data_IF_000757008237
#
_entry.id   IF_000757008237
#
_cell.length_a   1.000
_cell.length_b   1.000
_cell.length_c   1.000
_cell.angle_alpha   90.00
_cell.angle_beta   90.00
_cell.angle_gamma   90.00
#
_symmetry.space_group_name_H-M   'P 1'
#
loop_
_entity.id
_entity.type
_entity.pdbx_description
1 polymer ?
#
# COMPACT_ATOMS: atom_id res chain seq x y z
N UNK A 1 -24.45 50.53 27.42
CA UNK A 1 -24.97 48.97 26.70
C UNK A 1 -23.93 48.62 25.34
N UNK A 2 -23.74 49.51 24.53
CA UNK A 2 -22.64 49.42 23.39
C UNK A 2 -21.45 49.02 23.75
N UNK A 3 -20.84 49.38 25.18
CA UNK A 3 -19.65 48.69 25.48
C UNK A 3 -19.50 47.42 25.78
N UNK A 4 -20.51 47.29 26.61
CA UNK A 4 -20.67 45.46 26.70
C UNK A 4 -20.74 44.29 25.40
N UNK A 5 -21.72 45.21 24.50
CA UNK A 5 -21.92 44.43 22.88
C UNK A 5 -20.54 44.51 22.43
N UNK A 6 -19.82 45.32 22.41
CA UNK A 6 -18.22 44.90 21.96
C UNK A 6 -17.49 44.35 22.76
N UNK A 7 -17.31 44.68 23.78
CA UNK A 7 -16.63 43.36 24.28
C UNK A 7 -17.29 41.82 24.87
N UNK A 8 -18.42 41.51 24.23
CA UNK A 8 -18.73 40.05 23.73
C UNK A 8 -18.63 39.90 22.62
N UNK A 9 -18.55 40.59 21.88
CA UNK A 9 -17.70 40.48 20.05
C UNK A 9 -16.78 40.06 20.28
N UNK A 10 -15.84 41.02 20.96
CA UNK A 10 -14.14 40.95 20.99
C UNK A 10 -14.15 39.10 21.08
N UNK A 11 -14.59 38.99 22.63
CA UNK A 11 -14.39 37.48 23.18
C UNK A 11 -15.01 36.78 22.44
N UNK A 12 -16.47 37.03 21.07
CA UNK A 12 -16.71 35.65 20.48
C UNK A 12 -15.86 35.70 19.57
N UNK A 13 -14.73 36.79 19.18
CA UNK A 13 -13.95 36.59 17.96
C UNK A 13 -12.73 35.81 18.52
N UNK A 14 -12.40 36.03 19.51
CA UNK A 14 -10.79 35.01 19.82
C UNK A 14 -11.34 33.80 20.26
N UNK A 15 -13.05 33.14 21.22
CA UNK A 15 -13.07 31.87 21.26
C UNK A 15 -12.94 31.48 19.80
N UNK A 16 -13.13 32.20 18.80
CA UNK A 16 -13.66 31.34 17.51
C UNK A 16 -12.21 30.94 17.25
N UNK A 17 -11.46 32.38 16.86
CA UNK A 17 -9.93 32.06 16.58
C UNK A 17 -9.14 30.87 17.45
N UNK A 18 -9.37 30.54 18.72
CA UNK A 18 -9.21 29.13 19.56
C UNK A 18 -9.64 28.08 18.96
N UNK A 19 -10.84 28.05 18.49
CA UNK A 19 -11.29 27.02 18.16
C UNK A 19 -10.82 26.30 17.08
N UNK A 20 -10.85 27.53 16.10
CA UNK A 20 -10.94 27.31 14.82
C UNK A 20 -9.19 26.73 14.17
N UNK A 21 -8.37 27.25 15.45
CA UNK A 21 -6.57 26.89 15.84
C UNK A 21 -6.73 25.66 16.62
N UNK A 22 -7.26 25.04 17.22
CA UNK A 22 -7.49 23.31 17.84
C UNK A 22 -8.31 22.56 16.80
N UNK A 23 -8.91 22.81 15.80
CA UNK A 23 -9.10 22.21 15.28
C UNK A 23 -8.40 21.93 14.18
N UNK A 24 -7.37 22.80 13.78
CA UNK A 24 -6.02 22.37 12.75
C UNK A 24 -5.08 21.79 13.56
N UNK A 25 -4.96 21.66 14.42
CA UNK A 25 -3.91 20.53 15.21
C UNK A 25 -4.62 18.92 15.42
N UNK A 26 -5.79 19.09 15.56
CA UNK A 26 -6.50 17.97 16.22
C UNK A 26 -6.36 16.78 14.72
N UNK A 27 -7.12 17.95 13.39
CA UNK A 27 -6.89 17.65 12.19
C UNK A 27 -5.31 16.76 11.35
N UNK A 28 -4.27 17.53 12.08
CA UNK A 28 -2.81 17.22 11.82
C UNK A 28 -2.30 15.94 12.36
N UNK A 29 -2.49 15.80 13.91
CA UNK A 29 -2.10 14.77 14.66
C UNK A 29 -2.95 13.27 14.02
N UNK A 30 -4.53 13.35 14.06
CA UNK A 30 -4.87 12.30 13.46
C UNK A 30 -4.12 11.84 11.87
N UNK A 31 -4.08 13.02 11.10
CA UNK A 31 -3.65 12.18 9.46
C UNK A 31 -2.20 11.73 9.74
N UNK A 32 -1.03 12.34 10.12
CA UNK A 32 0.32 11.82 10.86
C UNK A 32 0.19 10.96 11.11
N UNK A 33 -0.90 9.99 12.16
CA UNK A 33 -0.97 8.56 12.55
C UNK A 33 -1.36 7.62 11.25
N UNK A 34 -2.92 7.99 10.50
CA UNK A 34 -2.81 7.48 9.76
C UNK A 34 -1.78 6.76 8.66
N UNK A 35 -1.27 8.18 8.12
CA UNK A 35 0.17 8.34 7.64
C UNK A 35 1.42 7.34 7.66
N UNK A 36 1.36 7.28 8.74
CA UNK A 36 2.06 6.49 9.19
C UNK A 36 1.81 5.12 9.02
N UNK A 37 0.38 4.47 9.38
CA UNK A 37 -0.10 3.29 9.20
C UNK A 37 -0.35 2.87 7.76
N UNK A 38 -0.30 4.22 6.92
CA UNK A 38 -0.38 3.90 5.30
C UNK A 38 1.01 3.07 5.17
N UNK A 39 1.92 4.00 5.02
CA UNK A 39 3.07 3.84 4.35
C UNK A 39 3.41 2.55 5.19
N UNK A 40 3.37 1.77 6.35
CA UNK A 40 3.96 0.31 6.96
C UNK A 40 2.89 -0.56 6.12
N UNK A 41 1.67 -0.72 5.79
CA UNK A 41 1.30 -1.39 4.82
C UNK A 41 1.55 -1.31 3.24
N UNK A 42 2.01 0.27 2.93
CA UNK A 42 2.75 0.29 1.55
C UNK A 42 4.31 -0.73 1.40
N UNK A 43 4.93 -0.88 2.47
CA UNK A 43 6.18 -1.11 2.86
C UNK A 43 5.80 -2.61 2.90
N UNK A 44 4.98 -3.29 3.46
CA UNK A 44 4.45 -5.07 3.06
C UNK A 44 3.67 -5.26 1.99
N UNK A 45 3.09 -4.51 1.24
CA UNK A 45 1.92 -4.64 0.07
C UNK A 45 3.86 -4.56 -1.20
N UNK A 46 4.96 -3.90 -1.38
CA UNK A 46 5.64 -4.16 -1.96
C UNK A 46 6.70 -4.78 -1.85
N UNK A 47 7.41 -5.65 -0.53
CA UNK A 47 7.83 -6.74 -0.69
C UNK A 47 6.70 -7.64 -0.60
N UNK A 48 5.46 -7.74 -0.72
CA UNK A 48 4.66 -9.04 -1.07
C UNK A 48 4.85 -9.23 -2.51
N UNK A 49 4.58 -8.15 -3.40
CA UNK A 49 4.69 -8.15 -4.47
C UNK A 49 5.82 -8.39 -4.89
N UNK A 50 7.07 -8.26 -4.55
CA UNK A 50 8.29 -9.10 -4.82
C UNK A 50 8.38 -9.97 -4.75
N UNK A 51 8.17 -10.77 -3.56
CA UNK A 51 8.62 -11.89 -3.22
C UNK A 51 7.62 -12.78 -4.50
N UNK A 52 6.40 -12.25 -4.51
CA UNK A 52 5.17 -13.12 -5.81
C UNK A 52 5.96 -13.47 -7.03
N UNK A 53 6.37 -11.61 -7.06
CA UNK A 53 7.48 -12.60 -8.83
C UNK A 53 8.75 -12.82 -8.41
N UNK A 54 9.23 -13.42 -7.13
CA UNK A 54 10.64 -13.94 -7.09
C UNK A 54 9.83 -15.21 -7.12
N UNK A 55 8.90 -16.08 -6.54
CA UNK A 55 7.95 -17.06 -6.35
C UNK A 55 7.45 -17.39 -8.15
N UNK A 56 6.55 -16.53 -8.68
CA UNK A 56 6.37 -16.55 -9.92
C UNK A 56 7.67 -16.98 -10.75
N UNK A 57 8.70 -16.28 -10.99
CA UNK A 57 10.36 -17.03 -11.66
C UNK A 57 10.33 -17.95 -11.12
N UNK A 58 10.34 -18.75 -10.14
CA UNK A 58 10.93 -20.30 -9.47
C UNK A 58 9.68 -21.01 -9.87
N UNK A 59 8.35 -20.74 -9.57
CA UNK A 59 7.31 -21.56 -10.03
C UNK A 59 6.87 -21.77 -11.27
N UNK A 60 7.79 -20.95 -12.46
CA UNK A 60 7.13 -21.21 -14.16
C UNK A 60 7.38 -22.16 -14.44
N UNK A 61 7.20 -22.53 -15.51
CA UNK A 61 7.16 -24.15 -16.17
C UNK A 61 8.63 -24.22 -16.48
N UNK A 62 9.20 -23.14 -16.83
CA UNK A 62 10.41 -22.73 -17.42
C UNK A 62 11.96 -23.32 -16.30
N UNK A 63 11.09 -22.62 -15.16
CA UNK A 63 12.55 -23.84 -13.99
C UNK A 63 12.35 -25.37 -13.82
N UNK A 64 10.72 -25.48 -14.25
CA UNK A 64 10.57 -27.65 -13.82
C UNK A 64 10.94 -27.77 -15.41
N UNK A 65 10.73 -27.32 -16.65
CA UNK A 65 11.69 -27.61 -17.70
C UNK A 65 13.08 -27.49 -17.72
N UNK A 66 13.76 -26.35 -17.31
CA UNK A 66 14.98 -26.53 -17.15
C UNK A 66 15.65 -27.29 -16.28
N UNK A 67 15.38 -27.63 -15.16
CA UNK A 67 15.88 -28.60 -14.34
C UNK A 67 15.33 -30.02 -14.92
N UNK A 68 14.64 -30.11 -15.76
CA UNK A 68 14.29 -31.48 -16.60
C UNK A 68 15.17 -31.64 -17.51
N UNK A 69 15.65 -30.40 -18.45
CA UNK A 69 16.69 -30.88 -19.59
C UNK A 69 17.84 -31.03 -18.83
N UNK A 70 18.26 -30.08 -18.09
CA UNK A 70 20.09 -29.92 -17.54
C UNK A 70 20.20 -31.26 -16.12
N UNK A 71 19.21 -31.32 -15.55
CA UNK A 71 19.28 -32.18 -14.13
C UNK A 71 19.30 -33.97 -14.45
N UNK A 72 18.14 -33.53 -15.46
CA UNK A 72 17.43 -35.07 -15.63
C UNK A 72 17.70 -35.77 -17.03
N UNK A 73 18.03 -34.64 -17.57
CA UNK A 73 19.21 -34.70 -19.19
C UNK A 73 17.81 -35.74 -19.90
N UNK A 74 16.33 -35.16 -19.69
CA UNK A 74 15.11 -35.34 -20.60
C UNK A 74 15.27 -34.18 -22.37
N UNK A 75 15.04 -34.97 -22.89
CA UNK A 75 14.98 -34.22 -24.03
C UNK A 75 13.32 -33.76 -24.41
N UNK A 76 13.69 -32.00 -25.25
CA UNK A 76 11.91 -31.22 -25.30
C UNK A 76 11.42 -32.38 -26.18
N UNK A 77 10.50 -32.71 -25.98
CA UNK A 77 9.09 -33.66 -26.98
C UNK A 77 9.02 -32.33 -28.52
N UNK A 78 9.30 -33.26 -29.53
CA UNK A 78 9.40 -33.43 -30.87
C UNK A 78 7.77 -33.23 -30.56
N UNK A 79 6.88 -31.75 -31.96
CA UNK A 79 6.12 -32.02 -31.97
C UNK A 79 4.94 -32.87 -32.55
N UNK A 80 5.54 -33.82 -33.45
CA UNK A 80 5.15 -34.89 -33.52
C UNK A 80 4.24 -36.21 -32.71
N UNK A 81 4.48 -35.83 -31.06
CA UNK A 81 4.73 -36.81 -30.31
C UNK A 81 4.07 -36.14 -28.96
N UNK A 82 2.94 -35.20 -29.41
CA UNK A 82 2.77 -34.46 -28.48
C UNK A 82 0.93 -34.63 -29.00
N UNK A 83 0.13 -35.22 -28.00
CA UNK A 83 -1.59 -35.65 -27.85
C UNK A 83 -2.09 -34.66 -27.08
N UNK A 84 -2.78 -33.57 -27.40
CA UNK A 84 -3.75 -33.34 -26.63
C UNK A 84 -4.86 -34.48 -25.81
N UNK A 85 -5.38 -34.65 -24.74
CA UNK A 85 -6.26 -35.33 -24.28
C UNK A 85 -7.38 -34.48 -24.31
N UNK A 86 -8.36 -34.49 -25.02
CA UNK A 86 -9.39 -33.88 -25.17
C UNK A 86 -10.20 -34.11 -23.52
#
# INVERSE_FOLDING_TARGET
MLRIINLSLVIAILVNAFYLTSQRFAARQSYMELSKLQSQADAINKEYTRLQLEEGTYSSGLAVQDYALNKLGLIQADKQHIVELK
#
